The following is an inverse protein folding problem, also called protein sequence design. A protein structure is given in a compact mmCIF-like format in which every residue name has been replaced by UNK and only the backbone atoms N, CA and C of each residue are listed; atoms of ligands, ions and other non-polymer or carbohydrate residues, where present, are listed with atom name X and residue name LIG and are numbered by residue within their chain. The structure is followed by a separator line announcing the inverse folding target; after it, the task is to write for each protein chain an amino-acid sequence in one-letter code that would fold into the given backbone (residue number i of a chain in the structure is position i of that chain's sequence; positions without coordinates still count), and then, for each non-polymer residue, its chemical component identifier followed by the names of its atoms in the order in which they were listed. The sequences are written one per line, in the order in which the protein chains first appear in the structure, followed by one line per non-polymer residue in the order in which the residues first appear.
data_IF_844716295788
#
_entry.id   IF_844716295788
#
_cell.length_a   1.000
_cell.length_b   1.000
_cell.length_c   1.000
_cell.angle_alpha   90.00
_cell.angle_beta   90.00
_cell.angle_gamma   90.00
#
_symmetry.space_group_name_H-M   'P 1'
#
loop_
_entity.id
_entity.type
_entity.pdbx_description
1 polymer ?
#
# COMPACT_ATOMS: atom_id res chain seq x y z
N UNK A 1 16.21 38.34 8.60
CA UNK A 1 17.20 36.91 7.94
C UNK A 1 16.44 35.55 8.29
N UNK A 2 16.38 35.57 6.76
CA UNK A 2 15.54 34.01 6.43
C UNK A 2 16.39 32.79 6.65
N UNK A 3 15.71 32.04 7.78
CA UNK A 3 16.08 30.24 7.61
C UNK A 3 16.82 30.24 6.79
N UNK A 4 18.08 29.56 6.90
CA UNK A 4 18.40 28.80 5.44
C UNK A 4 17.96 27.85 5.11
N UNK A 5 17.62 27.55 3.69
CA UNK A 5 16.57 26.32 3.04
C UNK A 5 17.21 25.01 3.42
N UNK A 6 18.78 25.02 3.48
CA UNK A 6 19.53 24.11 4.30
C UNK A 6 19.24 23.66 5.76
N UNK A 7 19.56 24.72 6.68
CA UNK A 7 18.91 24.63 8.19
C UNK A 7 17.61 24.03 8.14
N UNK A 8 16.86 24.71 7.23
CA UNK A 8 15.26 23.88 7.51
C UNK A 8 15.45 22.76 7.16
N UNK A 9 15.77 21.96 5.93
CA UNK A 9 16.11 20.72 5.97
C UNK A 9 16.79 19.88 6.67
N UNK A 10 17.61 20.12 7.10
CA UNK A 10 18.22 19.27 8.35
C UNK A 10 17.29 19.13 9.21
N UNK A 11 17.05 19.89 10.35
CA UNK A 11 16.02 20.40 11.32
C UNK A 11 14.67 19.02 10.74
N UNK A 12 14.12 18.67 9.81
CA UNK A 12 13.75 17.64 9.39
C UNK A 12 13.85 16.70 9.14
N UNK A 13 15.09 16.60 8.44
CA UNK A 13 15.68 15.00 7.72
C UNK A 13 16.45 14.61 8.67
N UNK A 14 17.11 14.99 9.30
CA UNK A 14 17.99 14.39 10.60
C UNK A 14 16.79 13.57 11.69
N UNK A 15 15.88 14.08 12.24
CA UNK A 15 14.76 12.72 12.97
C UNK A 15 14.28 12.05 12.03
N UNK A 16 13.83 12.60 11.45
CA UNK A 16 13.69 11.41 10.04
C UNK A 16 14.35 10.19 9.96
N UNK A 17 15.37 10.80 10.09
CA UNK A 17 16.26 9.79 9.85
C UNK A 17 16.55 8.64 10.89
N UNK A 18 16.38 9.15 11.76
CA UNK A 18 16.52 8.62 13.33
C UNK A 18 15.69 7.69 13.39
N UNK A 19 14.09 8.34 13.08
CA UNK A 19 12.54 7.54 13.37
C UNK A 19 12.42 6.57 12.17
N UNK A 20 13.00 6.84 11.06
CA UNK A 20 13.21 5.89 10.16
C UNK A 20 13.99 4.49 10.47
N UNK A 21 15.40 4.62 10.48
CA UNK A 21 16.28 3.30 11.48
C UNK A 21 15.65 2.73 12.50
N UNK A 22 15.28 3.44 13.37
CA UNK A 22 14.57 3.09 14.59
C UNK A 22 13.50 2.19 14.21
N UNK A 23 12.38 2.73 14.06
CA UNK A 23 11.32 1.75 13.10
C UNK A 23 11.62 0.63 11.88
N UNK A 24 12.44 0.96 11.61
CA UNK A 24 13.16 -0.14 10.30
C UNK A 24 13.69 -1.50 11.17
N UNK A 25 14.48 -0.74 12.30
CA UNK A 25 14.96 -2.11 12.76
C UNK A 25 14.00 -2.86 13.97
N UNK A 26 12.84 -1.99 14.64
CA UNK A 26 12.06 -2.67 15.26
C UNK A 26 11.06 -3.14 14.91
N UNK A 27 11.02 -3.23 13.26
CA UNK A 27 9.51 -3.60 13.09
C UNK A 27 10.75 -5.36 12.21
N UNK A 28 11.70 -5.11 11.32
CA UNK A 28 12.66 -6.19 11.30
C UNK A 28 12.92 -7.21 12.08
N UNK A 29 13.17 -6.84 13.48
CA UNK A 29 13.73 -7.45 14.61
C UNK A 29 12.65 -8.52 15.50
N UNK A 30 10.89 -6.78 15.69
CA UNK A 30 9.94 -7.58 16.45
C UNK A 30 9.03 -7.51 15.79
N UNK A 31 8.85 -7.42 14.27
CA UNK A 31 7.59 -7.49 13.79
C UNK A 31 6.26 -6.36 13.91
N UNK A 32 7.20 -5.49 14.95
CA UNK A 32 6.05 -4.47 15.56
C UNK A 32 6.97 -3.47 16.09
N UNK A 33 6.18 -2.29 15.33
CA UNK A 33 6.70 -0.50 15.80
C UNK A 33 5.94 -0.41 16.84
N UNK A 34 7.23 -0.21 18.23
CA UNK A 34 6.74 0.21 19.10
C UNK A 34 5.96 1.75 18.83
N UNK A 35 5.19 2.03 20.01
CA UNK A 35 4.52 3.41 19.72
C UNK A 35 5.43 4.89 20.41
N UNK A 36 5.76 4.18 21.35
CA UNK A 36 6.94 5.21 21.83
C UNK A 36 8.03 6.03 20.34
N UNK A 37 8.49 5.14 19.50
CA UNK A 37 8.97 5.80 18.43
C UNK A 37 7.85 6.33 17.55
N UNK A 38 6.51 6.51 17.74
CA UNK A 38 5.59 7.29 16.77
C UNK A 38 5.42 8.58 17.71
N UNK A 39 5.27 8.47 19.09
CA UNK A 39 5.18 9.33 19.97
C UNK A 39 6.37 10.49 19.91
N UNK A 40 7.23 10.27 19.92
CA UNK A 40 8.65 10.94 19.38
C UNK A 40 8.63 11.36 17.80
N UNK A 41 8.41 10.66 17.25
CA UNK A 41 8.02 11.58 15.73
C UNK A 41 7.25 12.46 15.77
N UNK A 42 5.76 12.05 16.69
CA UNK A 42 4.70 13.04 16.56
C UNK A 42 5.30 14.33 17.30
N UNK A 43 5.72 14.28 18.64
CA UNK A 43 5.85 15.22 19.50
C UNK A 43 7.12 16.37 19.06
N UNK A 44 8.08 15.81 18.01
CA UNK A 44 9.22 15.98 17.63
C UNK A 44 8.56 17.31 16.68
N UNK A 45 7.70 16.49 15.47
CA UNK A 45 6.58 17.17 14.62
C UNK A 45 6.01 18.43 15.13
N UNK A 46 5.37 18.27 15.99
CA UNK A 46 4.37 19.60 16.82
C UNK A 46 5.54 20.51 17.17
N UNK A 47 6.44 20.10 17.76
CA UNK A 47 7.30 21.06 18.30
C UNK A 47 8.11 21.96 17.33
N UNK A 48 8.51 20.98 16.31
CA UNK A 48 8.81 21.29 15.02
C UNK A 48 7.86 23.00 14.22
N UNK A 49 7.09 22.47 13.99
CA UNK A 49 5.63 23.29 13.72
C UNK A 49 5.38 24.62 14.52
N UNK A 50 5.40 24.78 15.72
CA UNK A 50 5.39 25.25 16.61
C UNK A 50 6.37 26.57 16.89
N UNK A 51 7.95 26.04 16.67
CA UNK A 51 9.21 26.64 16.42
C UNK A 51 9.28 27.73 15.16
N UNK A 52 7.88 26.87 14.13
CA UNK A 52 7.96 27.77 12.49
C UNK A 52 7.28 28.71 12.49
N UNK A 53 6.22 28.45 13.35
CA UNK A 53 4.53 29.09 13.26
C UNK A 53 5.30 30.80 14.19
N UNK A 54 5.54 30.42 15.38
CA UNK A 54 6.43 31.20 15.93
C UNK A 54 7.01 32.08 15.22
N UNK A 55 8.50 31.52 15.04
CA UNK A 55 9.50 32.49 14.11
C UNK A 55 8.98 32.36 12.92
N UNK A 56 8.24 32.40 12.08
CA UNK A 56 7.43 33.18 11.00
C UNK A 56 6.67 34.33 11.12
N UNK A 57 5.98 34.18 12.39
CA UNK A 57 4.75 35.15 12.49
C UNK A 57 5.58 35.96 13.52
N UNK A 58 6.68 36.29 14.29
CA UNK A 58 6.79 37.22 15.28
C UNK A 58 8.67 37.38 14.93
N UNK A 59 9.44 37.28 14.16
CA UNK A 59 10.77 37.31 13.81
C UNK A 59 10.72 37.64 12.64
N UNK A 60 10.29 36.85 11.40
CA UNK A 60 10.52 37.61 10.24
C UNK A 60 9.35 38.45 9.36
N UNK A 61 8.16 38.54 10.17
CA UNK A 61 6.59 38.97 9.63
C UNK A 61 6.93 38.41 7.82
N UNK A 62 7.02 37.04 7.33
CA UNK A 62 6.80 36.49 6.19
C UNK A 62 5.47 35.74 6.73
N UNK A 63 4.33 36.30 5.75
CA UNK A 63 2.89 35.55 5.46
C UNK A 63 3.52 34.51 4.66
N UNK A 64 4.03 34.01 3.94
CA UNK A 64 4.00 32.81 2.18
C UNK A 64 4.95 31.70 3.69
N UNK A 65 5.49 31.80 4.70
CA UNK A 65 6.11 30.86 5.95
C UNK A 65 4.46 30.08 6.80
N UNK A 66 3.40 31.14 6.38
CA UNK A 66 2.11 30.51 7.13
C UNK A 66 1.50 29.22 6.26
N UNK A 67 1.36 30.23 4.87
CA UNK A 67 1.40 29.08 4.10
C UNK A 67 1.68 27.74 3.39
N UNK A 68 3.21 28.03 3.61
CA UNK A 68 4.13 26.61 4.08
C UNK A 68 3.19 25.32 4.98
N UNK A 69 3.27 25.95 6.33
CA UNK A 69 2.69 25.28 7.61
C UNK A 69 1.45 24.89 7.22
N UNK A 70 0.77 25.51 6.88
CA UNK A 70 -0.77 25.16 6.22
C UNK A 70 -1.22 23.82 4.99
N UNK A 71 -0.24 24.08 4.36
CA UNK A 71 0.07 23.11 3.17
C UNK A 71 0.18 22.31 3.62
N UNK A 72 2.13 22.31 4.44
CA UNK A 72 1.80 21.50 5.04
C UNK A 72 0.80 20.01 6.38
N UNK A 73 0.28 21.05 6.65
CA UNK A 73 -0.98 20.69 8.15
C UNK A 73 -1.59 19.78 7.11
N UNK A 74 -2.30 20.34 6.16
CA UNK A 74 -3.34 19.75 5.21
C UNK A 74 -2.71 18.14 4.37
N UNK A 75 -1.25 18.21 4.18
CA UNK A 75 -1.15 17.51 3.46
C UNK A 75 -0.90 16.31 4.35
N UNK A 76 -0.44 16.65 5.82
CA UNK A 76 0.02 15.57 7.20
C UNK A 76 -1.54 15.20 7.11
N UNK A 77 -2.66 15.85 7.29
CA UNK A 77 -4.48 15.28 7.91
C UNK A 77 -4.36 14.62 7.08
N UNK A 78 -4.29 14.95 5.24
CA UNK A 78 -4.97 13.95 4.60
C UNK A 78 -4.21 12.55 4.65
N UNK A 79 -2.66 12.75 4.91
CA UNK A 79 -1.94 11.37 4.93
C UNK A 79 -2.71 10.32 6.70
N UNK A 80 -3.37 11.37 7.38
CA UNK A 80 -3.74 10.69 8.36
C UNK A 80 -4.59 9.93 8.48
N UNK A 81 -5.50 10.25 7.69
CA UNK A 81 -7.31 9.67 6.91
C UNK A 81 -6.66 8.95 6.24
N UNK A 82 -6.00 9.03 5.02
CA UNK A 82 -5.69 8.01 4.15
C UNK A 82 -4.82 6.86 5.03
N UNK A 83 -4.17 7.01 5.79
CA UNK A 83 -3.51 5.85 6.56
C UNK A 83 -4.71 5.03 8.05
N UNK A 84 -5.47 5.74 8.25
CA UNK A 84 -6.57 5.46 8.74
C UNK A 84 -7.63 4.45 7.74
N UNK A 85 -8.18 4.94 6.73
CA UNK A 85 -8.95 4.09 6.03
C UNK A 85 -8.01 2.90 5.50
N UNK A 86 -6.70 3.09 4.88
CA UNK A 86 -6.31 1.57 5.24
C UNK A 86 -6.04 0.45 6.14
N UNK A 87 -6.02 1.13 6.91
CA UNK A 87 -5.96 -0.02 8.48
C UNK A 87 -7.43 0.00 8.62
N UNK A 88 -8.67 0.68 8.56
CA UNK A 88 -9.91 0.43 9.01
C UNK A 88 -10.45 -0.57 7.55
N UNK A 89 -9.94 -0.67 6.33
CA UNK A 89 -10.03 -1.23 5.30
C UNK A 89 -9.14 -2.54 5.67
N UNK A 90 -8.33 -3.33 6.13
CA UNK A 90 -7.52 -4.39 6.36
C UNK A 90 -6.51 -4.21 5.36
N UNK A 91 -6.27 -3.19 4.99
CA UNK A 91 -5.26 -3.09 4.04
C UNK A 91 -3.95 -2.92 4.08
N UNK A 92 -3.80 -2.30 5.69
CA UNK A 92 -2.77 -2.04 6.01
C UNK A 92 -2.31 -2.42 7.79
N UNK A 93 -1.43 -2.51 8.32
CA UNK A 93 -1.12 -2.38 9.74
C UNK A 93 -1.26 -1.39 10.53
N UNK A 94 -1.61 -1.50 12.02
CA UNK A 94 -2.20 -0.56 12.50
C UNK A 94 -0.66 0.69 12.86
N UNK A 95 0.24 -0.26 12.69
CA UNK A 95 1.73 0.30 12.61
C UNK A 95 2.14 1.15 11.74
N UNK A 96 1.64 1.11 10.72
CA UNK A 96 2.29 1.27 9.38
C UNK A 96 1.37 2.43 8.87
N UNK A 97 -0.25 2.36 8.91
CA UNK A 97 -0.90 3.87 9.23
C UNK A 97 -0.49 4.90 10.07
N UNK A 98 -0.18 4.55 11.12
CA UNK A 98 0.31 5.51 12.28
C UNK A 98 1.90 5.92 11.69
N UNK A 99 2.84 5.12 10.77
CA UNK A 99 3.84 5.57 10.47
C UNK A 99 3.83 6.37 9.29
N UNK A 100 2.77 6.12 8.40
CA UNK A 100 2.93 7.23 7.62
C UNK A 100 2.88 8.71 7.04
N UNK A 101 1.82 9.29 8.51
CA UNK A 101 1.21 10.29 8.43
C UNK A 101 2.49 11.24 9.50
N UNK A 102 3.69 10.61 10.33
CA UNK A 102 4.70 11.00 10.73
C UNK A 102 5.47 11.11 9.50
N UNK A 103 5.60 10.68 8.63
CA UNK A 103 6.96 11.03 7.27
C UNK A 103 5.94 11.98 6.87
N UNK A 104 5.08 11.63 6.55
CA UNK A 104 4.18 13.22 5.60
C UNK A 104 4.42 14.30 6.17
N UNK A 105 4.08 14.43 7.78
CA UNK A 105 4.20 15.29 8.54
C UNK A 105 6.06 15.91 8.46
N UNK A 106 7.16 14.91 8.27
CA UNK A 106 8.26 15.21 8.60
C UNK A 106 9.35 15.71 7.19
N UNK A 107 8.51 14.94 6.43
CA UNK A 107 9.27 15.21 4.64
C UNK A 107 8.64 16.85 4.49
N UNK A 108 9.91 17.59 4.25
CA UNK A 108 9.89 19.00 3.99
C UNK A 108 8.91 18.55 2.40
N UNK A 109 8.38 19.89 1.87
CA UNK A 109 7.19 20.09 0.74
C UNK A 109 8.26 20.15 -0.30
N UNK A 110 9.25 20.69 -0.05
CA UNK A 110 10.61 21.26 -1.47
C UNK A 110 11.20 19.64 -1.83
N UNK A 111 10.99 18.73 -1.12
CA UNK A 111 11.50 17.40 -1.60
C UNK A 111 10.61 16.72 -2.37
N UNK A 112 9.19 17.06 -2.31
CA UNK A 112 8.34 16.48 -3.31
C UNK A 112 7.94 17.59 -4.82
N UNK A 113 8.80 18.59 -4.99
CA UNK A 113 8.86 19.93 -5.76
C UNK A 113 8.23 19.75 -7.10
N UNK A 114 9.56 18.49 -7.49
CA UNK A 114 9.46 18.09 -9.00
C UNK A 114 8.33 17.41 -9.79
N UNK A 115 7.09 16.44 -8.41
CA UNK A 115 6.53 16.08 -8.30
C UNK A 115 5.17 16.49 -7.27
N UNK A 116 4.52 18.06 -7.60
CA UNK A 116 4.07 18.33 -6.57
C UNK A 116 2.85 18.06 -6.64
N UNK A 117 1.29 17.33 -5.90
CA UNK A 117 0.51 17.11 -5.81
C UNK A 117 -0.02 18.39 -4.38
N UNK A 118 -0.51 19.50 -5.11
CA UNK A 118 -0.25 20.40 -4.00
C UNK A 118 -0.65 20.51 -2.69
N UNK A 119 -2.08 19.21 -2.50
CA UNK A 119 -2.26 19.28 -1.01
C UNK A 119 -2.10 17.71 -0.50
N UNK A 120 -1.51 16.56 -1.64
CA UNK A 120 -1.35 15.59 -0.95
C UNK A 120 0.07 15.04 -1.34
N UNK A 121 1.28 15.65 -1.38
CA UNK A 121 2.83 15.28 -2.07
C UNK A 121 2.79 13.84 -1.32
N UNK A 122 2.60 13.67 -0.16
CA UNK A 122 3.20 12.79 0.52
C UNK A 122 2.23 11.18 -0.33
N UNK A 123 1.46 11.40 -0.86
CA UNK A 123 0.75 10.45 -1.60
C UNK A 123 1.92 9.38 -2.58
N UNK A 124 3.37 10.54 -3.34
CA UNK A 124 4.65 9.93 -3.21
C UNK A 124 5.00 8.70 -2.99
N UNK A 125 5.11 9.34 -1.77
CA UNK A 125 5.98 8.24 -0.75
C UNK A 125 5.06 6.82 -0.68
N UNK A 126 4.22 6.89 -0.10
CA UNK A 126 2.74 5.59 -0.33
C UNK A 126 2.93 5.02 -1.40
N UNK A 127 3.20 5.72 -2.93
CA UNK A 127 3.27 5.02 -3.97
C UNK A 127 5.02 3.98 -4.24
N UNK A 128 5.74 4.91 -3.81
CA UNK A 128 7.29 4.65 -4.23
C UNK A 128 6.57 3.31 -2.94
N UNK A 129 6.96 3.56 -1.98
CA UNK A 129 6.02 2.42 -0.96
C UNK A 129 5.80 0.82 -1.40
N UNK A 130 5.05 1.18 -1.80
CA UNK A 130 4.27 -0.28 -2.43
C UNK A 130 4.86 -0.71 -3.75
N UNK A 131 5.77 0.42 -4.35
CA UNK A 131 6.50 0.50 -5.42
C UNK A 131 7.43 -0.99 -5.27
N UNK A 132 8.25 -0.13 -4.24
CA UNK A 132 9.68 -1.19 -3.64
C UNK A 132 9.49 -2.26 -3.58
N UNK A 133 7.74 -2.85 -2.59
CA UNK A 133 7.24 -3.95 -2.11
C UNK A 133 7.32 -4.31 -3.32
N UNK A 134 6.57 -4.24 -3.89
CA UNK A 134 5.81 -4.73 -5.45
C UNK A 134 7.40 -5.39 -5.88
N UNK A 135 8.81 -4.67 -5.71
CA UNK A 135 9.67 -4.81 -6.78
C UNK A 135 10.49 -5.94 -6.30
N UNK A 136 10.83 -5.91 -4.69
CA UNK A 136 11.15 -7.31 -4.21
C UNK A 136 10.32 -8.42 -4.22
N UNK A 137 9.05 -8.43 -4.52
CA UNK A 137 8.39 -9.56 -4.26
C UNK A 137 8.27 -9.84 -6.03
N UNK A 138 8.40 -9.49 -6.65
CA UNK A 138 9.03 -9.73 -8.18
C UNK A 138 10.21 -9.97 -8.73
N UNK A 139 11.62 -9.53 -7.60
CA UNK A 139 12.83 -9.83 -7.83
C UNK A 139 12.77 -11.62 -6.88
N UNK A 140 12.19 -11.64 -6.02
CA UNK A 140 11.80 -13.24 -5.02
C UNK A 140 11.39 -14.18 -6.27
N UNK A 141 10.10 -13.65 -6.87
CA UNK A 141 9.52 -14.72 -7.44
C UNK A 141 10.71 -15.16 -9.13
N UNK A 142 11.37 -14.12 -9.46
CA UNK A 142 12.16 -14.17 -10.77
C UNK A 142 12.98 -15.14 -10.25
N UNK A 143 13.40 -15.01 -8.87
CA UNK A 143 15.10 -15.68 -8.57
C UNK A 143 14.37 -17.23 -8.12
N UNK A 144 12.92 -17.43 -7.86
CA UNK A 144 12.66 -18.55 -7.51
C UNK A 144 12.02 -19.57 -9.42
N UNK A 145 11.76 -18.99 -9.85
CA UNK A 145 11.37 -19.18 -11.39
C UNK A 145 12.71 -19.77 -11.67
N UNK A 146 13.61 -19.13 -11.62
CA UNK A 146 15.01 -19.38 -12.15
C UNK A 146 15.69 -20.84 -11.38
N UNK A 147 15.36 -20.61 -9.94
CA UNK A 147 15.84 -21.70 -9.61
C UNK A 147 15.21 -22.80 -9.56
N UNK A 148 13.68 -22.73 -9.73
CA UNK A 148 12.85 -23.78 -10.59
C UNK A 148 13.25 -24.46 -12.03
N UNK A 149 13.49 -23.61 -12.53
CA UNK A 149 14.06 -24.01 -14.19
C UNK A 149 15.09 -24.48 -14.37
N UNK A 150 16.34 -24.29 -13.11
CA UNK A 150 18.00 -24.80 -13.26
C UNK A 150 17.68 -26.35 -12.61
N UNK A 151 16.79 -25.87 -11.93
CA UNK A 151 16.74 -27.74 -10.85
C UNK A 151 15.31 -29.00 -12.07
N UNK A 152 14.91 -28.44 -12.92
CA UNK A 152 14.23 -28.87 -13.93
C UNK A 152 14.88 -29.11 -15.33
N UNK A 153 16.32 -28.43 -15.61
CA UNK A 153 16.94 -28.28 -16.76
C UNK A 153 18.01 -29.97 -16.25
N UNK A 154 17.91 -29.99 -15.45
CA UNK A 154 18.91 -31.33 -14.61
C UNK A 154 18.30 -32.64 -15.19
N UNK A 155 16.42 -32.42 -14.87
CA UNK A 155 15.85 -34.03 -15.08
C UNK A 155 15.38 -33.86 -16.62
N UNK A 156 14.98 -35.12 -17.15
CA UNK A 156 14.76 -35.00 -18.89
C UNK A 156 13.29 -34.60 -18.43
N UNK A 157 12.80 -34.11 -19.64
CA UNK A 157 11.37 -33.46 -19.50
C UNK A 157 10.40 -33.97 -19.68
N UNK A 158 9.46 -34.82 -19.54
CA UNK A 158 8.39 -35.05 -19.94
C UNK A 158 6.74 -34.42 -19.18
N UNK A 159 6.57 -33.35 -20.22
CA UNK A 159 5.52 -32.39 -20.32
C UNK A 159 4.00 -32.99 -20.15
N UNK A 160 4.04 -34.45 -20.71
CA UNK A 160 3.10 -34.85 -21.10
C UNK A 160 1.03 -35.05 -19.87
N UNK A 161 2.10 -35.19 -19.05
CA UNK A 161 1.16 -35.41 -17.74
C UNK A 161 0.09 -34.13 -16.81
N UNK A 162 1.23 -33.14 -16.70
CA UNK A 162 0.94 -31.93 -16.15
C UNK A 162 0.11 -31.11 -16.77
N UNK A 163 -0.09 -31.06 -18.12
CA UNK A 163 -0.66 -29.69 -18.76
C UNK A 163 -2.40 -30.57 -18.77
N UNK A 164 -2.76 -32.16 -19.26
CA UNK A 164 -3.73 -32.32 -19.55
C UNK A 164 -5.00 -32.69 -18.03
N UNK A 165 -4.27 -32.15 -17.05
CA UNK A 165 -4.72 -31.50 -15.54
C UNK A 165 -4.93 -30.86 -15.05
N UNK A 166 -4.78 -29.90 -16.01
CA UNK A 166 -5.39 -28.25 -15.57
C UNK A 166 -6.89 -28.45 -15.88
N UNK A 167 -7.51 -28.28 -15.13
CA UNK A 167 -9.13 -28.38 -14.86
C UNK A 167 -9.69 -26.67 -15.51
N UNK A 168 -10.26 -26.77 -16.70
CA UNK A 168 -10.43 -25.38 -17.32
C UNK A 168 -11.56 -24.76 -16.36
N UNK A 169 -12.02 -25.85 -16.26
CA UNK A 169 -13.57 -25.14 -15.15
C UNK A 169 -12.93 -23.99 -13.92
N UNK A 170 -11.79 -24.47 -13.18
CA UNK A 170 -10.94 -24.24 -11.90
C UNK A 170 -10.96 -22.63 -12.68
N UNK A 171 -10.07 -22.29 -13.57
CA UNK A 171 -8.99 -21.21 -14.26
C UNK A 171 -10.70 -20.62 -15.08
N UNK A 172 -11.53 -20.72 -15.34
CA UNK A 172 -12.71 -19.88 -15.56
C UNK A 172 -13.59 -19.01 -15.30
N UNK A 173 -13.29 -19.26 -13.26
CA UNK A 173 -14.01 -18.40 -12.38
C UNK A 173 -13.23 -17.12 -11.88
N UNK A 174 -11.91 -17.41 -11.80
CA UNK A 174 -11.15 -16.47 -11.54
C UNK A 174 -10.74 -15.28 -12.46
N UNK A 175 -10.80 -16.18 -13.93
CA UNK A 175 -10.58 -14.94 -15.19
C UNK A 175 -12.45 -13.86 -15.03
N UNK A 176 -12.97 -14.61 -14.90
CA UNK A 176 -14.00 -13.83 -15.30
C UNK A 176 -14.34 -13.04 -14.03
N UNK A 177 -14.15 -13.04 -12.71
CA UNK A 177 -13.95 -12.08 -11.27
C UNK A 177 -12.72 -11.15 -11.99
N UNK A 178 -11.16 -11.61 -12.43
CA UNK A 178 -10.49 -10.52 -12.83
C UNK A 178 -11.35 -9.99 -13.77
N UNK A 179 -11.83 -10.17 -14.93
CA UNK A 179 -12.80 -9.42 -16.51
C UNK A 179 -13.44 -8.47 -15.82
N UNK A 180 -13.97 -8.82 -14.26
CA UNK A 180 -15.53 -8.21 -14.27
C UNK A 180 -14.50 -6.79 -13.53
N UNK A 181 -13.54 -6.81 -12.66
CA UNK A 181 -12.80 -6.00 -11.72
C UNK A 181 -12.18 -5.31 -12.90
N UNK A 182 -11.70 -5.92 -14.14
CA UNK A 182 -11.06 -5.04 -15.28
C UNK A 182 -11.99 -3.86 -15.42
N UNK A 183 -13.33 -4.34 -16.00
CA UNK A 183 -14.23 -3.49 -17.04
C UNK A 183 -14.68 -2.21 -15.61
N UNK A 184 -14.74 -2.49 -14.24
CA UNK A 184 -15.11 -1.43 -13.14
C UNK A 184 -13.82 -0.26 -12.94
N UNK A 185 -12.46 -1.16 -12.86
CA UNK A 185 -11.58 0.10 -13.08
C UNK A 185 -10.82 0.66 -14.17
N UNK A 186 -11.72 0.44 -15.68
CA UNK A 186 -11.23 1.03 -17.13
C UNK A 186 -12.38 1.64 -16.76
N UNK A 187 -13.63 1.38 -16.19
CA UNK A 187 -14.71 2.66 -16.24
C UNK A 187 -14.41 4.00 -15.73
N UNK A 188 -13.99 3.40 -14.19
CA UNK A 188 -13.19 4.66 -12.84
C UNK A 188 -12.31 5.24 -13.35
N UNK A 189 -11.08 4.44 -14.83
CA UNK A 189 -10.29 5.53 -14.96
C UNK A 189 -10.52 7.08 -16.07
N UNK A 190 -11.64 6.09 -17.13
CA UNK A 190 -12.45 7.38 -17.97
C UNK A 190 -13.24 7.92 -17.20
N UNK A 191 -13.97 7.73 -15.90
CA UNK A 191 -14.50 8.85 -15.59
C UNK A 191 -13.26 9.84 -14.64
N UNK A 192 -12.31 9.52 -14.03
CA UNK A 192 -11.32 10.30 -13.16
C UNK A 192 -10.72 11.10 -14.24
N UNK A 193 -10.20 10.36 -15.17
CA UNK A 193 -9.25 11.19 -16.83
C UNK A 193 -10.40 12.51 -17.15
N UNK A 194 -11.47 12.05 -17.56
CA UNK A 194 -12.42 12.68 -17.83
C UNK A 194 -12.74 14.34 -17.01
N UNK A 195 -12.97 13.80 -15.92
CA UNK A 195 -13.38 14.82 -14.46
C UNK A 195 -11.82 15.79 -14.24
N UNK A 196 -10.63 14.97 -14.33
CA UNK A 196 -9.30 15.91 -14.59
C UNK A 196 -9.13 16.97 -15.54
N UNK A 197 -9.68 16.31 -17.10
CA UNK A 197 -9.75 17.02 -18.12
C UNK A 197 -10.00 18.42 -18.02
N UNK A 198 -12.04 18.03 -17.35
CA UNK A 198 -12.58 19.18 -17.43
C UNK A 198 -12.18 20.20 -16.19
N UNK A 199 -11.27 19.88 -15.22
CA UNK A 199 -10.88 20.99 -14.10
C UNK A 199 -9.79 21.49 -14.75
N UNK A 200 -8.91 20.95 -15.54
CA UNK A 200 -7.94 21.81 -16.13
C UNK A 200 -6.20 20.82 -15.66
N UNK A 201 -6.92 20.58 -14.83
CA UNK A 201 -5.37 19.57 -13.96
C UNK A 201 -5.19 18.29 -14.69
N UNK A 202 -4.82 17.75 -15.65
CA UNK A 202 -3.77 16.34 -16.37
C UNK A 202 -2.51 16.83 -15.45
N UNK A 203 -2.30 15.96 -14.62
CA UNK A 203 -0.95 15.38 -14.29
C UNK A 203 -1.14 14.49 -13.86
N UNK A 204 0.52 13.44 -14.41
CA UNK A 204 0.25 12.63 -14.18
C UNK A 204 0.41 11.89 -12.78
N UNK A 205 0.63 12.08 -11.79
CA UNK A 205 0.51 12.26 -10.38
C UNK A 205 -1.08 11.84 -10.14
N UNK A 206 -2.43 11.97 -11.09
CA UNK A 206 -3.38 11.30 -10.41
C UNK A 206 -3.32 10.10 -11.12
N UNK A 207 -2.59 9.41 -11.46
CA UNK A 207 -2.62 7.80 -11.56
C UNK A 207 -2.58 6.99 -9.92
N UNK A 208 -1.01 7.29 -9.25
CA UNK A 208 -1.39 7.19 -7.99
C UNK A 208 -2.34 7.53 -7.08
N UNK A 209 -3.13 8.40 -6.84
CA UNK A 209 -4.36 8.34 -6.69
C UNK A 209 -5.48 7.62 -6.49
N UNK A 210 -5.83 7.44 -8.12
CA UNK A 210 -6.08 6.76 -8.99
C UNK A 210 -6.01 5.09 -8.32
N UNK A 211 -4.96 4.60 -8.10
CA UNK A 211 -4.19 3.38 -7.61
C UNK A 211 -5.44 3.22 -6.38
N UNK A 212 -4.95 4.21 -5.28
CA UNK A 212 -5.39 4.04 -3.55
C UNK A 212 -6.88 4.28 -4.00
N UNK A 213 -7.63 4.86 -4.92
CA UNK A 213 -9.12 4.56 -4.83
C UNK A 213 -9.48 3.51 -5.41
N UNK A 214 -8.75 2.94 -6.16
CA UNK A 214 -9.28 2.18 -7.37
C UNK A 214 -9.24 0.52 -5.99
N UNK A 215 -8.53 0.44 -4.94
CA UNK A 215 -8.36 -0.68 -4.28
C UNK A 215 -9.68 -0.11 -3.10
N UNK A 216 -9.87 0.37 -2.60
CA UNK A 216 -11.21 1.34 -1.71
C UNK A 216 -12.55 1.07 -2.83
N UNK A 217 -12.28 1.37 -3.80
CA UNK A 217 -13.72 0.57 -4.76
C UNK A 217 -14.01 -0.68 -4.83
N UNK A 218 -12.27 -1.20 -5.35
CA UNK A 218 -13.15 -3.10 -5.51
C UNK A 218 -13.48 -3.50 -4.60
N UNK A 219 -12.87 -3.44 -3.24
CA UNK A 219 -13.73 -3.73 -1.77
C UNK A 219 -15.06 -3.17 -1.37
N UNK A 220 -15.39 -2.19 -2.19
CA UNK A 220 -16.65 -1.61 -1.69
C UNK A 220 -17.81 -2.11 -2.35
N UNK A 221 -17.37 -1.98 -3.89
CA UNK A 221 -18.20 -2.13 -5.05
C UNK A 221 -18.49 -3.81 -5.07
N UNK A 222 -17.32 -4.82 -4.38
CA UNK A 222 -17.92 -6.04 -4.16
C UNK A 222 -19.09 -6.29 -3.37
N UNK A 223 -19.58 -5.67 -2.48
CA UNK A 223 -20.45 -5.48 -1.28
C UNK A 223 -21.65 -5.26 -2.18
N UNK A 224 -21.63 -4.30 -2.91
CA UNK A 224 -22.43 -3.38 -3.58
C UNK A 224 -22.76 -3.32 -4.86
N UNK A 225 -23.62 -4.12 -5.64
CA UNK A 225 -23.86 -4.19 -6.84
C UNK A 225 -24.78 -3.10 -8.12
N UNK A 226 -25.47 -2.16 -7.11
CA UNK A 226 -26.24 -0.75 -7.69
C UNK A 226 -24.46 0.22 -7.87
N UNK A 227 -23.40 0.34 -7.41
CA UNK A 227 -22.40 0.95 -7.08
C UNK A 227 -21.97 0.38 -8.74
N UNK A 228 -21.56 -0.85 -8.87
CA UNK A 228 -20.88 -1.15 -9.84
C UNK A 228 -21.51 -1.02 -11.51
N UNK A 229 -22.81 -0.57 -11.35
CA UNK A 229 -24.14 -0.48 -12.68
C UNK A 229 -23.43 1.01 -12.44
N UNK A 230 -23.50 1.90 -10.96
CA UNK A 230 -23.33 3.53 -11.74
C UNK A 230 -21.68 3.62 -12.35
N UNK A 231 -20.67 3.08 -11.99
CA UNK A 231 -19.45 3.06 -12.13
C UNK A 231 -19.59 2.58 -13.45
N UNK A 232 -19.66 1.60 -14.16
CA UNK A 232 -20.15 1.54 -15.69
C UNK A 232 -21.32 2.44 -16.61
N UNK A 233 -22.12 2.59 -15.96
CA UNK A 233 -23.05 3.75 -16.55
C UNK A 233 -21.92 5.05 -16.52
N UNK A 234 -21.47 5.64 -15.84
CA UNK A 234 -20.55 7.09 -15.54
C UNK A 234 -19.71 6.54 -16.54
N UNK A 235 -18.43 5.82 -16.44
CA UNK A 235 -17.72 5.08 -17.82
C UNK A 235 -18.01 5.09 -19.26
N UNK A 236 -19.05 4.89 -19.31
CA UNK A 236 -19.96 4.90 -20.81
C UNK A 236 -20.23 6.31 -20.97
N UNK A 237 -20.68 6.89 -20.41
CA UNK A 237 -21.04 8.63 -20.39
C UNK A 237 -19.88 9.09 -20.46
N UNK A 238 -19.16 9.00 -19.75
CA UNK A 238 -17.32 9.97 -19.77
C UNK A 238 -16.94 9.23 -20.85
N UNK A 239 -16.56 8.44 -21.34
CA UNK A 239 -16.20 7.79 -22.66
C UNK A 239 -16.57 8.36 -24.26
N UNK A 240 -17.84 8.70 -23.81
CA UNK A 240 -18.69 9.48 -25.13
C UNK A 240 -18.78 10.52 -24.94
N UNK A 241 -18.42 11.71 -23.64
CA UNK A 241 -17.87 12.83 -23.64
C UNK A 241 -16.30 13.13 -24.30
N UNK A 242 -15.24 12.03 -24.23
CA UNK A 242 -14.05 12.12 -25.09
C UNK A 242 -14.44 11.58 -26.17
N UNK A 243 -15.29 11.29 -27.19
CA UNK A 243 -15.69 10.91 -28.16
C UNK A 243 -16.15 12.75 -28.56
N UNK A 244 -17.04 13.09 -28.02
CA UNK A 244 -17.96 14.46 -28.20
C UNK A 244 -16.74 15.18 -28.48
N UNK A 245 -16.02 15.56 -27.28
CA UNK A 245 -14.79 16.16 -27.26
C UNK A 245 -13.54 16.59 -28.19
N UNK A 246 -13.66 15.35 -29.12
CA UNK A 246 -12.73 14.72 -30.11
C UNK A 246 -11.04 14.58 -29.25
N UNK A 247 -11.24 14.05 -28.31
CA UNK A 247 -10.14 13.67 -27.32
C UNK A 247 -9.96 12.12 -27.14
N UNK A 248 -9.91 11.50 -28.69
CA UNK A 248 -9.71 9.84 -29.10
C UNK A 248 -8.60 9.41 -28.51
N UNK A 249 -7.32 10.53 -28.98
CA UNK A 249 -5.78 9.89 -28.19
C UNK A 249 -5.99 9.90 -26.83
N UNK A 250 -6.57 10.92 -26.26
CA UNK A 250 -6.39 10.49 -24.46
C UNK A 250 -7.03 9.86 -24.09
N UNK A 251 -8.20 9.29 -24.50
CA UNK A 251 -9.19 7.97 -24.47
C UNK A 251 -8.67 6.82 -24.43
N UNK A 252 -7.65 6.51 -25.81
CA UNK A 252 -7.08 5.19 -26.31
C UNK A 252 -5.90 5.30 -24.93
N UNK A 253 -5.48 6.38 -24.74
CA UNK A 253 -4.29 6.49 -23.56
C UNK A 253 -4.48 5.95 -22.42
N UNK A 254 -5.50 6.30 -21.87
CA UNK A 254 -6.61 5.70 -21.01
C UNK A 254 -6.77 4.39 -20.75
N UNK A 255 -7.43 3.51 -21.59
CA UNK A 255 -7.72 2.58 -21.98
C UNK A 255 -6.76 1.53 -21.79
N UNK A 256 -4.89 2.03 -23.12
CA UNK A 256 -4.13 1.14 -22.77
C UNK A 256 -3.56 0.96 -20.90
N UNK A 257 -3.45 2.54 -20.35
CA UNK A 257 -3.15 2.69 -19.17
C UNK A 257 -4.08 1.66 -18.18
N UNK A 258 -5.06 1.53 -18.39
CA UNK A 258 -6.06 0.67 -17.68
C UNK A 258 -5.94 -0.73 -18.00
N UNK A 259 -5.54 -1.42 -19.02
CA UNK A 259 -4.92 -2.46 -19.46
C UNK A 259 -4.03 -2.94 -18.99
N UNK A 260 -2.69 -1.94 -18.82
CA UNK A 260 -1.37 -2.37 -18.32
C UNK A 260 -1.11 -2.11 -16.62
N UNK A 261 -2.51 -1.46 -16.02
CA UNK A 261 -2.12 -1.94 -14.45
C UNK A 261 -3.21 -2.77 -14.10
N UNK A 262 -3.99 -3.16 -14.97
CA UNK A 262 -5.19 -4.28 -14.79
C UNK A 262 -4.15 -5.84 -15.07
N UNK A 263 -3.08 -5.73 -15.95
CA UNK A 263 -2.29 -6.72 -16.00
C UNK A 263 -1.36 -7.10 -15.02
N UNK A 264 -0.87 -5.63 -14.38
CA UNK A 264 0.76 -5.72 -13.30
C UNK A 264 -0.43 -5.73 -11.85
N UNK A 265 -1.45 -5.35 -11.90
CA UNK A 265 -2.30 -5.44 -10.33
C UNK A 265 -2.90 -6.96 -10.28
N UNK A 266 -3.28 -7.44 -11.16
CA UNK A 266 -3.77 -9.22 -11.60
C UNK A 266 -2.57 -9.92 -11.19
N UNK A 267 -1.16 -9.59 -12.42
CA UNK A 267 0.13 -10.51 -11.64
C UNK A 267 0.18 -9.91 -10.69
N UNK A 268 0.56 -8.87 -10.01
CA UNK A 268 0.90 -8.81 -8.59
C UNK A 268 0.33 -9.21 -7.22
N UNK A 269 -0.69 -9.39 -7.32
CA UNK A 269 -2.31 -9.76 -6.57
C UNK A 269 -1.80 -11.40 -6.92
N UNK A 270 -1.94 -12.00 -7.90
CA UNK A 270 -1.55 -13.36 -7.81
C UNK A 270 0.23 -13.67 -7.58
N UNK A 271 0.69 -12.67 -7.43
CA UNK A 271 2.66 -13.18 -6.79
C UNK A 271 2.35 -12.66 -5.58
N UNK A 272 1.53 -12.33 -4.90
CA UNK A 272 1.37 -11.81 -3.81
C UNK A 272 0.85 -13.07 -2.92
N UNK A 273 -0.46 -13.25 -3.06
CA UNK A 273 -1.10 -14.67 -2.94
C UNK A 273 -0.27 -16.11 -3.40
N UNK A 274 0.69 -16.34 -3.67
CA UNK A 274 1.54 -17.19 -4.12
C UNK A 274 2.86 -16.95 -3.14
N UNK A 275 2.77 -15.86 -2.84
CA UNK A 275 4.22 -15.63 -1.76
C UNK A 275 3.45 -15.98 -0.60
N UNK A 276 2.42 -15.18 -0.25
CA UNK A 276 1.92 -15.71 1.37
C UNK A 276 1.60 -16.97 1.23
N UNK A 277 1.21 -17.67 0.43
CA UNK A 277 0.50 -19.30 0.37
C UNK A 277 2.22 -19.88 0.81
N UNK A 278 3.22 -20.39 -0.23
CA UNK A 278 4.21 -20.44 -0.07
C UNK A 278 5.56 -20.02 0.45
N UNK A 279 5.46 -18.60 1.40
CA UNK A 279 6.86 -18.62 2.36
C UNK A 279 6.52 -17.79 3.17
N UNK A 280 5.47 -17.18 3.77
CA UNK A 280 4.90 -17.05 4.86
C UNK A 280 4.07 -17.72 5.67
N UNK A 281 3.72 -19.11 5.66
CA UNK A 281 3.22 -19.62 6.25
C UNK A 281 4.17 -20.69 7.37
N UNK A 282 3.90 -20.39 8.57
CA UNK A 282 4.71 -20.54 9.41
C UNK A 282 3.64 -21.77 10.08
N UNK A 283 4.78 -22.71 10.63
CA UNK A 283 3.63 -24.01 11.48
C UNK A 283 3.93 -23.44 12.82
N UNK A 284 3.42 -24.00 13.98
CA UNK A 284 3.48 -22.75 15.22
C UNK A 284 2.57 -24.10 16.23
N UNK A 285 3.31 -24.80 17.12
CA UNK A 285 2.42 -25.24 17.88
C UNK A 285 0.87 -24.71 18.81
N UNK A 286 0.01 -25.17 18.92
CA UNK A 286 -1.16 -24.60 19.09
C UNK A 286 -1.04 -24.11 20.73
N UNK A 287 -0.16 -24.50 21.49
CA UNK A 287 0.41 -24.18 22.75
C UNK A 287 1.34 -22.78 22.77
N UNK A 288 2.08 -22.88 22.08
CA UNK A 288 3.48 -21.88 22.30
C UNK A 288 2.97 -20.48 21.33
N UNK A 289 1.32 -20.67 21.11
CA UNK A 289 0.95 -19.34 19.83
C UNK A 289 1.01 -18.10 20.77
N UNK A 290 2.05 -17.03 19.99
CA UNK A 290 1.97 -15.98 20.82
C UNK A 290 0.76 -15.18 20.53
N UNK A 291 0.31 -13.88 21.50
CA UNK A 291 -1.01 -13.00 20.84
C UNK A 291 0.05 -11.87 20.21
N UNK A 292 -0.53 -11.68 19.03
CA UNK A 292 -0.52 -10.78 18.10
C UNK A 292 -0.14 -11.17 16.62
N UNK A 293 -0.44 -12.85 16.53
CA UNK A 293 -0.08 -13.53 15.55
C UNK A 293 -1.37 -13.87 14.79
N UNK A 294 -1.22 -13.70 13.59
CA UNK A 294 -2.32 -14.07 12.07
C UNK A 294 -2.44 -15.30 12.06
N UNK A 295 -3.32 -15.65 12.01
CA UNK A 295 -3.57 -17.40 11.43
C UNK A 295 -3.70 -17.10 10.15
N UNK A 296 -3.15 -18.27 9.53
CA UNK A 296 -3.68 -18.60 8.12
C UNK A 296 -5.20 -19.00 7.84
N UNK A 297 -6.02 -18.41 6.53
CA UNK A 297 -7.15 -18.88 6.47
C UNK A 297 -8.02 -20.15 7.04
N UNK A 298 -6.98 -21.37 6.14
CA UNK A 298 -6.80 -22.85 7.09
C UNK A 298 -7.20 -22.93 8.30
N UNK A 299 -6.35 -22.37 9.02
CA UNK A 299 -6.36 -22.74 10.18
C UNK A 299 -7.24 -21.80 11.29
N UNK A 300 -7.84 -20.97 10.67
CA UNK A 300 -9.07 -20.15 11.11
C UNK A 300 -10.57 -20.89 10.67
N UNK A 301 -10.03 -21.43 9.49
CA UNK A 301 -11.46 -21.99 8.90
C UNK A 301 -11.29 -23.19 10.07
N UNK A 302 -10.39 -24.30 10.36
CA UNK A 302 -10.30 -25.27 11.02
C UNK A 302 -10.78 -24.99 12.52
N UNK A 303 -10.38 -23.54 13.33
CA UNK A 303 -10.94 -23.28 14.43
C UNK A 303 -12.60 -23.40 14.53
N UNK A 304 -12.77 -22.01 13.48
CA UNK A 304 -14.56 -21.46 13.43
C UNK A 304 -15.60 -22.51 13.49
N UNK A 305 -14.97 -23.96 12.57
CA UNK A 305 -15.66 -25.25 12.74
C UNK A 305 -16.21 -25.49 13.86
N UNK A 306 -15.03 -24.94 15.49
CA UNK A 306 -15.06 -25.38 16.48
C UNK A 306 -15.79 -24.47 17.56
N UNK A 307 -15.81 -23.15 16.91
CA UNK A 307 -16.17 -22.24 18.18
C UNK A 307 -16.29 -20.97 16.95
N UNK A 308 -16.82 -20.64 16.79
CA UNK A 308 -17.26 -18.91 15.77
C UNK A 308 -16.47 -17.61 16.68
N UNK A 309 -14.79 -17.88 16.15
CA UNK A 309 -14.14 -17.07 16.56
C UNK A 309 -14.72 -15.61 15.68
N UNK A 310 -14.97 -14.34 16.14
CA UNK A 310 -15.09 -13.51 15.33
C UNK A 310 -13.93 -13.20 14.75
N UNK A 311 -14.20 -12.78 13.70
CA UNK A 311 -12.88 -12.46 12.45
C UNK A 311 -11.87 -11.91 13.32
N UNK A 312 -10.91 -12.66 13.03
CA UNK A 312 -9.19 -12.01 13.52
C UNK A 312 -9.46 -10.51 12.71
N UNK A 313 -8.85 -9.61 13.64
CA UNK A 313 -8.65 -8.44 13.13
C UNK A 313 -7.13 -8.10 12.40
N UNK A 314 -7.20 -6.86 12.12
CA UNK A 314 -6.11 -6.50 11.83
C UNK A 314 -4.45 -6.43 12.25
N UNK A 315 -5.06 -6.50 13.63
CA UNK A 315 -3.74 -6.62 14.74
C UNK A 315 -3.35 -7.73 15.36
N UNK A 316 -3.87 -8.86 14.90
CA UNK A 316 -3.88 -10.04 15.37
C UNK A 316 -4.84 -11.15 16.32
N UNK A 317 -4.33 -11.65 16.84
CA UNK A 317 -5.12 -13.01 17.99
C UNK A 317 -4.70 -11.96 19.10
N UNK A 318 -6.15 -11.72 19.84
CA UNK A 318 -5.55 -11.15 21.42
C UNK A 318 -5.23 -11.82 22.34
N UNK A 319 -4.64 -11.92 23.46
CA UNK A 319 -4.51 -12.73 24.53
C UNK A 319 -5.14 -13.90 24.47
N UNK A 320 -6.87 -13.06 25.06
CA UNK A 320 -8.16 -13.87 25.40
C UNK A 320 -7.99 -14.61 23.96
N UNK A 321 -8.35 -14.31 22.82
CA UNK A 321 -8.48 -15.46 22.16
C UNK A 321 -7.56 -16.74 21.79
N UNK A 322 -5.74 -16.13 22.25
CA UNK A 322 -5.39 -17.20 22.35
C UNK A 322 -5.47 -17.96 23.11
N UNK A 323 -5.74 -17.49 24.50
CA UNK A 323 -6.41 -18.21 25.92
C UNK A 323 -7.18 -19.67 25.40
N UNK A 324 -8.04 -19.24 24.91
CA UNK A 324 -9.10 -19.61 24.20
C UNK A 324 -9.16 -20.93 23.53
N UNK A 325 -8.35 -20.62 22.62
CA UNK A 325 -7.54 -21.49 21.05
C UNK A 325 -6.45 -22.50 21.77
N UNK A 326 -5.55 -21.90 22.30
CA UNK A 326 -5.05 -23.45 23.72
C UNK A 326 -6.09 -24.07 24.71
N UNK A 327 -6.83 -23.39 25.29
CA UNK A 327 -7.83 -24.50 26.28
C UNK A 327 -9.16 -25.08 25.04
N UNK A 328 -9.00 -24.91 23.97
CA UNK A 328 -9.93 -25.44 22.69
C UNK A 328 -8.84 -26.92 22.38
N UNK A 329 -8.11 -26.67 22.20
CA UNK A 329 -6.59 -27.87 21.99
C UNK A 329 -5.34 -28.72 22.58
N UNK A 330 -6.09 -28.14 24.29
CA UNK A 330 -5.20 -28.53 25.65
C UNK A 330 -5.32 -30.17 25.38
N UNK A 331 -6.06 -31.12 24.06
CA UNK A 331 -6.00 -32.11 24.63
C UNK A 331 -4.64 -32.70 23.41
N UNK A 332 -4.51 -32.03 22.18
CA UNK A 332 -3.81 -32.25 21.24
C UNK A 332 -2.43 -31.77 21.15
N UNK A 333 -1.54 -31.76 22.02
CA UNK A 333 -0.52 -31.33 21.95
C UNK A 333 0.40 -31.11 20.87
N UNK A 334 0.36 -31.87 20.16
CA UNK A 334 0.76 -32.07 18.63
C UNK A 334 0.61 -30.69 17.29
N UNK A 335 -0.86 -30.63 17.43
CA UNK A 335 -1.73 -29.31 16.56
C UNK A 335 -0.62 -28.50 16.36
N UNK A 336 -0.50 -28.09 15.32
CA UNK A 336 -0.07 -27.23 14.78
C UNK A 336 -0.66 -26.61 13.85
N UNK A 337 -0.70 -25.09 14.18
CA UNK A 337 -1.19 -23.76 13.33
C UNK A 337 -0.71 -23.28 12.39
N UNK A 338 -0.90 -23.00 11.19
CA UNK A 338 -0.65 -22.12 10.28
C UNK A 338 -0.80 -20.77 10.37
N UNK A 339 0.37 -20.20 10.31
CA UNK A 339 0.08 -18.65 10.95
C UNK A 339 1.45 -17.66 10.07
N UNK A 340 0.66 -17.21 9.47
CA UNK A 340 1.59 -15.95 8.56
C UNK A 340 2.66 -14.84 9.43
N UNK A 341 3.52 -14.65 9.09
CA UNK A 341 4.42 -14.05 9.31
C UNK A 341 4.51 -12.70 9.16
N UNK A 342 4.71 -11.75 9.49
CA UNK A 342 4.69 -10.38 9.21
C UNK A 342 5.61 -9.89 8.67
N UNK A 343 5.38 -9.60 7.46
CA UNK A 343 6.20 -8.34 6.16
C UNK A 343 6.93 -7.26 6.72
N UNK A 344 8.34 -7.03 6.98
CA UNK A 344 8.52 -5.68 8.01
C UNK A 344 8.31 -4.44 6.83
N UNK A 345 7.28 -3.73 6.85
CA UNK A 345 6.81 -2.44 6.12
C UNK A 345 8.09 -1.39 6.32
N UNK A 346 8.20 -0.72 7.63
CA UNK A 346 8.93 -0.18 7.93
C UNK A 346 9.83 -0.04 6.80
N UNK A 347 10.93 -0.73 6.62
CA UNK A 347 12.25 -0.81 5.98
C UNK A 347 12.10 0.32 4.30
N UNK A 348 10.38 -0.45 4.54
CA UNK A 348 10.62 -0.10 2.45
C UNK A 348 9.72 1.30 2.52
N UNK A 349 9.01 1.93 3.40
CA UNK A 349 8.71 3.36 3.32
C UNK A 349 10.06 4.15 3.81
N UNK A 350 11.15 3.53 4.55
CA UNK A 350 12.45 4.20 4.89
C UNK A 350 13.65 4.77 3.85
N UNK A 351 13.37 3.41 2.94
CA UNK A 351 13.75 3.08 1.44
C UNK A 351 13.13 4.31 0.56
N UNK A 352 12.52 4.05 0.51
CA UNK A 352 11.32 5.48 -0.39
C UNK A 352 11.68 6.87 0.04
N UNK A 353 11.80 6.91 1.17
CA UNK A 353 11.90 8.10 1.82
C UNK A 353 13.58 8.37 1.20
N UNK A 354 14.34 7.69 1.91
CA UNK A 354 15.98 8.05 1.33
C UNK A 354 16.22 8.01 -0.40
N UNK A 355 15.21 7.69 -0.87
CA UNK A 355 15.63 7.26 -2.43
C UNK A 355 15.00 8.78 -2.78
N UNK A 356 14.07 9.34 -2.59
CA UNK A 356 12.84 10.49 -2.71
C UNK A 356 14.14 11.66 -2.42
N UNK A 357 14.64 11.46 -0.97
CA UNK A 357 15.50 13.15 -0.89
C UNK A 357 16.64 12.98 -1.89
N UNK A 358 17.20 11.86 -2.27
CA UNK A 358 18.30 11.49 -2.88
C UNK A 358 17.89 12.09 -4.44
N UNK A 359 16.74 11.85 -5.05
CA UNK A 359 16.14 12.14 -6.34
C UNK A 359 15.29 13.03 -6.43
N UNK A 360 14.64 13.97 -5.04
CA UNK A 360 13.52 14.87 -5.46
C UNK A 360 12.39 14.38 -6.24
N UNK A 361 12.58 13.35 -6.93
CA UNK A 361 11.18 12.48 -7.75
C UNK A 361 11.19 11.17 -6.97
N UNK A 362 9.95 10.91 -7.47
CA UNK A 362 9.07 9.90 -7.64
C UNK A 362 10.37 8.64 -8.16
N UNK A 363 9.89 7.84 -8.07
CA UNK A 363 10.46 6.41 -8.20
C UNK A 363 9.75 5.39 -9.50
N UNK A 364 8.94 5.83 -9.58
CA UNK A 364 7.85 5.70 -10.70
C UNK A 364 8.58 6.62 -12.11
N UNK A 365 9.12 7.78 -12.11
CA UNK A 365 9.27 8.29 -12.77
C UNK A 365 10.32 8.05 -14.06
N UNK A 366 11.25 7.51 -12.96
CA UNK A 366 12.39 6.36 -13.41
C UNK A 366 12.36 5.21 -14.62
N UNK A 367 11.12 4.11 -13.45
CA UNK A 367 10.71 3.12 -14.31
C UNK A 367 10.23 3.61 -15.75
N UNK A 368 8.82 4.57 -15.89
CA UNK A 368 8.16 4.73 -16.51
C UNK A 368 9.26 5.61 -17.66
N UNK A 369 10.41 6.57 -17.50
CA UNK A 369 11.07 7.21 -18.66
C UNK A 369 10.30 8.16 -18.97
N UNK A 370 9.18 8.80 -18.48
CA UNK A 370 9.07 9.96 -18.16
C UNK A 370 9.95 10.55 -17.79
#
# INVERSE_FOLDING_TARGET
MVISSTVLKCLFLIPLLVIGVMTSYSDIKYGKIKNIHLLWGFCYALLLYSFLIYYSYFVIHQSDNLKYVVELLINGTIAFVVGYLLWHFNLWAAGDAKLFPIYSLLIPLEIYSKNYIRYFPSLILLADTFLFICLVFLLKMFYKIILFCFKYLQKPFSLSPYLSKINYQALKKPILEAGKLLLISACFLVILQYTMMKISVIHPLSYPLFFVLQMFLLKTCSKHKTLIVLIFLGGLLSGLGFIISHQTTLLIATIKLALFFMFFLSLGMQLVHLYIDRQEISRIKVLELPPGVFLASKSLAEINKVKNLSSCCSDGLTKSQVKIIQKLFKNDLTKELYVYRTFPFAPFMFLAFILMVITQRSFLFFLLRL
#
